data_IF_512178091361
#
_entry.id   IF_512178091361
#
_cell.length_a   1.000
_cell.length_b   1.000
_cell.length_c   1.000
_cell.angle_alpha   90.00
_cell.angle_beta   90.00
_cell.angle_gamma   90.00
#
_symmetry.space_group_name_H-M   'P 1'
#
loop_
_entity.id
_entity.type
_entity.pdbx_description
1 polymer ?
#
# COMPACT_ATOMS: atom_id res chain seq x y z
N UNK A 1 -35.23 -17.10 8.08
CA UNK A 1 -34.62 -16.43 8.98
C UNK A 1 -33.67 -15.81 8.40
N UNK A 2 -33.02 -16.21 6.55
CA UNK A 2 -31.87 -15.28 5.96
C UNK A 2 -32.47 -14.48 5.13
N UNK A 3 -33.81 -14.53 4.10
CA UNK A 3 -34.19 -14.41 3.49
C UNK A 3 -34.76 -12.89 3.16
N UNK A 4 -34.89 -12.42 4.73
CA UNK A 4 -35.25 -10.74 5.22
C UNK A 4 -34.53 -9.89 5.11
N UNK A 5 -33.64 -10.46 5.33
CA UNK A 5 -32.04 -9.71 5.14
C UNK A 5 -31.74 -8.59 3.53
N UNK A 6 -31.57 -10.04 2.94
CA UNK A 6 -31.13 -9.99 1.98
C UNK A 6 -32.64 -8.21 0.95
N UNK A 7 -33.67 -8.63 1.33
CA UNK A 7 -34.62 -7.90 0.69
C UNK A 7 -34.06 -6.43 0.77
N UNK A 8 -34.23 -6.01 2.19
CA UNK A 8 -33.63 -4.84 2.81
C UNK A 8 -32.67 -4.16 2.91
N UNK A 9 -32.11 -5.39 2.63
CA UNK A 9 -30.05 -4.27 1.73
C UNK A 9 -30.63 -3.93 0.05
N UNK A 10 -31.43 -4.91 -0.26
CA UNK A 10 -31.22 -4.39 -1.77
C UNK A 10 -32.59 -3.18 -2.10
N UNK A 11 -33.50 -2.91 -1.25
CA UNK A 11 -34.29 -1.70 -1.26
C UNK A 11 -32.90 -0.79 -0.99
N UNK A 12 -32.53 -0.67 0.39
CA UNK A 12 -31.78 0.72 0.57
C UNK A 12 -30.90 0.93 -0.47
N UNK A 13 -30.04 -0.45 -1.17
CA UNK A 13 -29.01 0.22 -2.52
C UNK A 13 -29.90 0.49 -3.66
N UNK A 14 -31.40 0.27 -3.39
CA UNK A 14 -32.15 1.19 -4.52
C UNK A 14 -32.09 2.30 -4.37
N UNK A 15 -32.17 2.56 -3.17
CA UNK A 15 -32.88 4.34 -2.60
C UNK A 15 -31.62 4.81 -2.46
N UNK A 16 -30.05 4.21 -2.60
CA UNK A 16 -28.93 4.85 -2.64
C UNK A 16 -29.31 4.98 -3.67
N UNK A 17 -28.89 4.82 -5.43
CA UNK A 17 -28.74 4.57 -6.78
C UNK A 17 -29.68 6.19 -7.27
N UNK A 18 -30.71 5.59 -6.48
CA UNK A 18 -31.97 7.30 -6.56
C UNK A 18 -31.54 8.00 -6.17
N UNK A 19 -31.18 8.33 -4.79
CA UNK A 19 -30.42 9.55 -4.49
C UNK A 19 -29.19 9.86 -5.29
N UNK A 20 -28.40 9.31 -6.15
CA UNK A 20 -27.44 9.63 -7.06
C UNK A 20 -27.39 10.02 -8.15
N UNK A 21 -28.99 9.67 -8.62
CA UNK A 21 -29.15 10.11 -9.82
C UNK A 21 -29.89 11.21 -9.55
N UNK A 22 -30.63 11.76 -8.77
CA UNK A 22 -31.04 13.01 -8.73
C UNK A 22 -30.06 13.82 -8.24
N UNK A 23 -28.95 13.78 -7.34
CA UNK A 23 -27.99 14.68 -7.33
C UNK A 23 -27.06 14.93 -8.81
N UNK A 24 -26.89 14.13 -9.18
CA UNK A 24 -26.19 14.08 -10.85
C UNK A 24 -27.25 15.01 -11.93
N UNK A 25 -27.95 15.46 -11.57
CA UNK A 25 -29.17 15.79 -12.48
C UNK A 25 -29.43 17.22 -11.80
N UNK A 26 -28.69 17.76 -11.08
CA UNK A 26 -29.01 18.81 -10.30
C UNK A 26 -28.24 20.00 -11.15
N UNK A 27 -29.08 21.46 -12.07
CA UNK A 27 -28.43 22.32 -12.48
C UNK A 27 -26.70 22.63 -11.78
N UNK A 28 -25.85 22.70 -12.25
CA UNK A 28 -25.00 23.09 -12.21
C UNK A 28 -25.10 25.22 -11.92
N UNK A 29 -25.39 25.43 -10.39
CA UNK A 29 -25.39 26.61 -10.27
C UNK A 29 -24.68 27.74 -10.75
N UNK A 30 -24.83 28.68 -12.20
CA UNK A 30 -24.40 29.54 -12.40
C UNK A 30 -24.52 30.46 -11.18
N UNK A 31 -22.96 31.89 -11.67
CA UNK A 31 -23.37 32.50 -11.46
C UNK A 31 -24.00 33.48 -10.86
N UNK A 32 -24.28 34.23 -10.29
CA UNK A 32 -25.65 35.24 -10.44
C UNK A 32 -24.75 36.67 -11.19
N UNK A 33 -25.45 37.30 -11.99
CA UNK A 33 -24.45 38.84 -12.34
C UNK A 33 -24.27 39.39 -11.39
N UNK A 34 -24.67 39.52 -10.30
CA UNK A 34 -23.85 40.28 -9.36
C UNK A 34 -22.24 39.61 -8.58
N UNK A 35 -22.78 38.05 -8.63
CA UNK A 35 -20.93 37.34 -8.32
C UNK A 35 -20.17 38.00 -9.40
N UNK A 36 -20.40 37.62 -10.88
CA UNK A 36 -19.28 38.34 -11.86
C UNK A 36 -18.81 39.54 -11.73
N UNK A 37 -19.71 40.78 -10.93
CA UNK A 37 -19.51 42.05 -11.09
C UNK A 37 -18.60 42.15 -9.82
N UNK A 38 -18.86 41.41 -8.39
CA UNK A 38 -17.89 41.28 -7.17
C UNK A 38 -16.44 40.78 -7.78
N UNK A 39 -16.64 39.53 -8.04
CA UNK A 39 -15.48 39.22 -8.87
C UNK A 39 -14.38 40.18 -9.91
N UNK A 40 -14.78 40.74 -10.72
CA UNK A 40 -14.53 41.63 -11.84
C UNK A 40 -13.73 42.90 -11.15
N UNK A 41 -14.56 43.24 -9.69
CA UNK A 41 -13.95 44.05 -8.94
C UNK A 41 -12.98 44.18 -8.05
N UNK A 42 -12.97 43.03 -7.85
CA UNK A 42 -11.55 42.24 -7.19
C UNK A 42 -10.53 41.99 -7.83
N UNK A 43 -10.60 41.55 -8.91
CA UNK A 43 -9.90 41.07 -9.99
C UNK A 43 -9.08 42.89 -10.23
N UNK A 44 -9.92 43.51 -10.22
CA UNK A 44 -9.68 45.47 -10.81
C UNK A 44 -8.57 46.06 -9.22
N UNK A 45 -9.01 45.81 -8.53
CA UNK A 45 -8.59 46.46 -7.15
C UNK A 45 -7.28 45.59 -7.21
N UNK A 46 -6.48 44.56 -8.23
CA UNK A 46 -5.61 43.16 -8.11
C UNK A 46 -4.83 44.18 -9.04
N UNK A 47 -5.14 44.48 -9.99
CA UNK A 47 -4.33 44.48 -11.48
C UNK A 47 -4.29 45.70 -11.38
N UNK A 48 -4.32 46.90 -10.69
CA UNK A 48 -4.16 48.11 -11.07
C UNK A 48 -2.76 48.27 -11.14
N UNK A 49 -2.04 48.65 -11.80
CA UNK A 49 -0.78 48.96 -11.56
C UNK A 49 -0.61 50.04 -10.57
N UNK A 50 0.34 50.08 -9.32
CA UNK A 50 0.80 51.26 -8.74
C UNK A 50 1.75 51.84 -10.06
N UNK A 51 1.14 52.95 -10.47
CA UNK A 51 1.80 53.84 -11.22
C UNK A 51 3.07 54.62 -10.54
N UNK A 52 4.19 54.07 -10.63
CA UNK A 52 5.80 54.59 -9.61
C UNK A 52 5.99 55.88 -10.97
N UNK A 53 5.53 57.25 -10.25
CA UNK A 53 5.65 58.42 -11.06
C UNK A 53 7.54 57.95 -10.82
N UNK A 54 8.19 58.08 -11.72
CA UNK A 54 9.75 58.20 -11.56
C UNK A 54 9.88 59.65 -11.38
N UNK A 55 10.17 59.62 -10.02
CA UNK A 55 11.48 60.43 -9.66
C UNK A 55 12.63 59.66 -8.79
N UNK A 56 13.79 59.83 -9.14
CA UNK A 56 15.58 58.97 -8.93
C UNK A 56 15.57 59.43 -7.35
N UNK A 57 14.84 58.65 -6.25
CA UNK A 57 15.28 58.65 -4.96
C UNK A 57 16.27 57.74 -4.64
N UNK A 58 17.77 58.00 -4.10
CA UNK A 58 18.33 57.42 -4.05
C UNK A 58 17.67 56.54 -2.65
N UNK A 59 18.75 55.08 -2.64
CA UNK A 59 18.77 53.95 -1.93
C UNK A 59 18.66 54.32 -1.08
N UNK A 60 17.54 54.24 0.23
CA UNK A 60 17.63 54.29 1.27
C UNK A 60 17.63 52.57 1.76
N UNK A 61 18.33 52.42 2.69
CA UNK A 61 19.01 51.34 3.78
C UNK A 61 17.49 50.07 3.99
N UNK A 62 16.73 50.81 3.96
CA UNK A 62 15.37 50.21 4.32
C UNK A 62 14.99 49.33 3.06
N UNK A 63 15.47 49.95 1.53
CA UNK A 63 14.72 48.64 0.35
C UNK A 63 15.89 47.05 0.37
N UNK A 64 16.93 46.90 0.87
CA UNK A 64 17.64 46.18 1.26
C UNK A 64 17.19 45.16 2.63
N UNK A 65 16.24 45.52 2.95
CA UNK A 65 15.49 44.89 4.10
C UNK A 65 14.46 44.18 3.36
N UNK A 66 13.45 44.96 2.46
CA UNK A 66 12.56 44.73 2.29
C UNK A 66 12.96 42.96 0.80
N UNK A 67 13.72 43.26 0.54
CA UNK A 67 14.28 41.94 -0.49
C UNK A 67 14.74 40.57 0.44
N UNK A 68 15.53 41.17 1.64
CA UNK A 68 15.58 40.08 2.36
C UNK A 68 14.52 39.56 3.40
N UNK A 69 13.20 40.33 3.67
CA UNK A 69 12.01 39.67 3.78
C UNK A 69 11.18 39.17 2.79
N UNK A 70 11.24 39.52 1.60
CA UNK A 70 10.52 38.72 0.48
C UNK A 70 11.48 36.96 0.40
N UNK A 71 12.71 37.18 0.55
CA UNK A 71 13.55 36.17 0.33
C UNK A 71 13.36 34.95 1.46
N UNK A 72 12.91 35.51 2.44
CA UNK A 72 12.32 35.02 3.67
C UNK A 72 11.15 34.11 3.96
N UNK A 73 10.54 34.62 3.20
CA UNK A 73 8.92 34.52 3.67
C UNK A 73 8.84 33.43 2.02
N UNK A 74 9.80 33.55 0.97
CA UNK A 74 9.67 32.50 -0.30
C UNK A 74 10.08 31.44 0.23
N UNK A 75 11.69 31.20 1.06
CA UNK A 75 12.40 29.86 1.82
C UNK A 75 11.23 29.60 2.96
N UNK A 76 10.48 30.65 3.57
CA UNK A 76 9.41 29.97 4.45
C UNK A 76 8.64 29.05 4.18
N UNK A 77 7.57 30.01 2.93
CA UNK A 77 6.40 29.45 2.10
C UNK A 77 6.54 28.18 1.46
N UNK A 78 8.14 27.83 1.18
CA UNK A 78 8.30 26.74 0.60
C UNK A 78 9.07 25.85 1.19
N UNK A 79 9.61 25.94 2.57
CA UNK A 79 9.57 25.20 3.54
C UNK A 79 8.12 24.69 4.09
N UNK A 80 7.31 25.43 4.35
CA UNK A 80 6.04 24.99 4.82
C UNK A 80 5.43 24.12 4.07
N UNK A 81 4.85 24.50 2.38
CA UNK A 81 4.75 23.40 1.41
C UNK A 81 5.43 22.47 1.16
N UNK A 82 6.47 22.10 1.32
CA UNK A 82 7.11 20.89 1.05
C UNK A 82 7.48 20.22 2.45
N UNK A 83 7.90 20.88 3.61
CA UNK A 83 7.92 20.08 4.57
C UNK A 83 6.75 19.75 5.66
N UNK A 84 5.82 19.55 5.19
CA UNK A 84 4.45 18.82 5.59
C UNK A 84 4.35 17.66 5.32
N UNK A 85 4.64 17.37 4.31
CA UNK A 85 4.55 16.30 3.19
C UNK A 85 4.67 14.57 3.86
N UNK A 86 6.13 14.95 3.79
CA UNK A 86 7.29 13.55 4.14
C UNK A 86 7.01 13.34 5.81
N UNK A 87 6.85 14.15 6.88
CA UNK A 87 6.48 13.77 8.06
C UNK A 87 4.92 13.12 8.41
N UNK A 88 4.16 13.57 7.80
CA UNK A 88 2.72 13.18 7.76
C UNK A 88 2.40 11.65 7.23
N UNK A 89 3.38 11.22 5.64
CA UNK A 89 3.27 10.34 4.90
C UNK A 89 3.96 8.82 6.14
N UNK A 90 5.63 9.84 6.70
CA UNK A 90 6.17 8.83 7.81
C UNK A 90 5.08 8.23 8.94
N UNK A 91 3.76 9.41 9.68
CA UNK A 91 3.51 9.11 10.45
C UNK A 91 2.20 8.07 10.17
N UNK A 92 1.98 8.18 9.31
CA UNK A 92 0.41 7.27 8.59
C UNK A 92 1.13 5.38 8.44
N UNK A 93 2.18 5.46 7.78
CA UNK A 93 3.10 4.22 7.46
C UNK A 93 3.19 3.70 8.69
N UNK A 94 3.45 4.76 9.74
CA UNK A 94 3.80 3.95 10.96
C UNK A 94 2.81 3.45 11.58
N UNK A 95 1.47 4.23 11.37
CA UNK A 95 0.50 3.57 12.19
C UNK A 95 0.00 2.36 11.58
N UNK A 96 0.05 2.43 10.07
CA UNK A 96 -0.59 1.14 9.24
C UNK A 96 -0.01 -0.34 9.92
N UNK A 97 1.46 0.21 9.64
CA UNK A 97 2.44 -0.63 10.44
C UNK A 97 2.29 -1.29 11.87
N UNK A 98 1.89 -0.80 12.56
CA UNK A 98 1.41 -1.05 13.85
C UNK A 98 0.22 -1.53 13.94
N UNK A 99 -0.88 -1.14 13.47
CA UNK A 99 -2.51 -1.82 13.04
C UNK A 99 -2.31 -3.51 12.48
N UNK A 100 -1.60 -3.57 11.41
CA UNK A 100 -1.04 -4.92 10.84
C UNK A 100 -0.72 -5.53 11.70
N UNK A 101 0.30 -5.22 12.64
CA UNK A 101 1.09 -6.29 13.40
C UNK A 101 0.26 -6.74 14.20
N UNK A 102 -0.58 -5.73 14.89
CA UNK A 102 -1.47 -6.04 15.78
C UNK A 102 -2.97 -7.33 15.64
N UNK A 103 -3.18 -6.77 13.77
CA UNK A 103 -4.01 -7.82 13.05
C UNK A 103 -3.41 -9.25 12.65
N UNK A 104 -1.85 -9.36 12.90
CA UNK A 104 -1.43 -10.24 12.63
C UNK A 104 -1.90 -11.37 14.15
N UNK A 105 -1.55 -10.97 15.12
CA UNK A 105 -2.13 -11.33 16.48
C UNK A 105 -3.18 -11.61 16.83
N UNK A 106 -4.14 -11.12 15.84
CA UNK A 106 -5.60 -11.50 16.32
C UNK A 106 -6.09 -12.91 16.51
N UNK A 107 -6.78 -13.26 17.42
CA UNK A 107 -7.94 -14.48 17.27
C UNK A 107 -8.35 -15.01 16.23
N UNK A 108 -9.05 -14.15 15.25
CA UNK A 108 -9.80 -14.37 14.22
C UNK A 108 -8.85 -14.69 12.82
N UNK A 109 -8.76 -15.50 12.31
CA UNK A 109 -8.23 -15.93 10.68
C UNK A 109 -8.30 -15.02 9.98
N UNK A 110 -9.88 -14.31 9.85
CA UNK A 110 -9.70 -13.42 9.16
C UNK A 110 -9.22 -12.05 9.12
N UNK A 111 -8.61 -11.72 10.05
CA UNK A 111 -8.01 -10.53 10.45
C UNK A 111 -6.69 -10.62 10.48
N UNK A 112 -5.99 -11.78 10.73
CA UNK A 112 -4.41 -12.27 10.43
C UNK A 112 -4.27 -12.29 8.49
N UNK A 113 -5.10 -12.99 8.01
CA UNK A 113 -5.36 -13.03 6.70
C UNK A 113 -5.70 -11.36 6.33
N UNK A 114 -6.58 -11.10 6.78
CA UNK A 114 -6.18 -9.45 6.54
C UNK A 114 -4.73 -8.62 6.14
N UNK A 115 -4.54 -8.72 7.64
CA UNK A 115 -3.22 -8.23 8.24
C UNK A 115 -1.90 -8.81 6.83
N UNK A 116 -1.85 -10.20 6.63
CA UNK A 116 -1.01 -10.21 5.30
C UNK A 116 -1.38 -9.78 4.12
N UNK A 117 -2.54 -9.86 3.57
CA UNK A 117 -2.79 -8.61 2.50
C UNK A 117 -2.40 -7.61 2.18
N UNK A 118 -2.74 -6.41 3.38
CA UNK A 118 -2.31 -5.22 3.72
C UNK A 118 -1.08 -5.52 3.77
N UNK A 119 0.05 -5.80 4.05
CA UNK A 119 1.17 -6.35 3.58
C UNK A 119 1.54 -6.24 2.32
N UNK A 120 1.07 -6.59 1.65
CA UNK A 120 1.44 -6.62 0.02
C UNK A 120 1.45 -4.93 -0.63
N UNK A 121 0.96 -4.15 -0.09
CA UNK A 121 0.48 -2.29 0.10
C UNK A 121 1.69 -1.65 0.50
N UNK A 122 2.79 -2.36 1.41
CA UNK A 122 3.97 -1.63 1.72
C UNK A 122 5.18 -2.17 0.81
N UNK A 123 6.10 -1.16 0.58
CA UNK A 123 6.80 -1.26 -0.48
C UNK A 123 8.26 -1.44 0.18
N UNK A 124 8.16 -1.05 1.82
CA UNK A 124 9.26 -0.84 2.52
C UNK A 124 9.56 -2.49 3.06
N UNK A 125 10.90 -3.22 2.63
CA UNK A 125 10.75 -4.81 3.46
C UNK A 125 11.36 -4.28 4.79
N UNK A 126 10.39 -4.46 5.87
CA UNK A 126 10.69 -4.19 7.25
C UNK A 126 10.78 -5.77 7.92
N UNK A 127 11.58 -5.78 8.33
CA UNK A 127 12.40 -6.62 9.27
C UNK A 127 11.93 -7.55 9.43
N UNK A 128 10.68 -6.88 10.70
CA UNK A 128 9.55 -6.78 11.91
C UNK A 128 8.47 -7.53 11.20
N UNK A 129 8.05 -7.16 10.12
CA UNK A 129 6.55 -7.85 9.26
C UNK A 129 7.22 -8.66 8.51
N UNK A 130 8.67 -9.08 7.84
CA UNK A 130 9.24 -10.38 7.46
C UNK A 130 9.28 -11.13 8.44
N UNK A 131 9.72 -10.75 9.67
CA UNK A 131 9.52 -11.83 10.82
C UNK A 131 8.01 -12.22 11.05
N UNK A 132 7.36 -11.44 11.24
CA UNK A 132 6.13 -12.06 12.02
C UNK A 132 4.87 -12.55 10.39
N UNK A 133 5.19 -12.02 9.50
CA UNK A 133 4.67 -13.45 8.04
C UNK A 133 5.04 -14.88 8.04
N UNK A 134 7.27 -14.97 8.11
CA UNK A 134 7.44 -15.97 8.44
C UNK A 134 6.61 -16.70 9.70
N UNK A 135 6.32 -16.70 10.75
CA UNK A 135 5.69 -16.99 12.02
C UNK A 135 4.45 -17.41 11.68
N UNK A 136 3.47 -16.79 10.78
CA UNK A 136 2.45 -16.82 10.40
C UNK A 136 2.21 -17.75 9.39
N UNK A 137 3.20 -17.69 8.34
CA UNK A 137 3.39 -18.98 6.96
C UNK A 137 3.50 -20.45 7.85
N UNK A 138 4.31 -20.46 9.33
CA UNK A 138 5.01 -21.52 9.79
C UNK A 138 3.76 -22.15 10.68
N UNK A 139 3.21 -21.18 11.58
CA UNK A 139 2.66 -21.78 12.70
C UNK A 139 0.96 -21.61 12.88
N UNK A 140 0.85 -20.90 11.83
CA UNK A 140 -0.91 -20.61 11.99
C UNK A 140 -2.00 -21.71 11.92
N UNK A 141 -3.30 -21.83 12.29
CA UNK A 141 -3.45 -22.88 12.44
C UNK A 141 -4.47 -22.37 11.44
N UNK A 142 -4.91 -21.95 10.28
CA UNK A 142 -5.67 -21.29 8.98
C UNK A 142 -4.58 -21.03 8.01
N UNK A 143 -5.00 -22.58 7.32
CA UNK A 143 -3.94 -22.98 5.74
C UNK A 143 -4.27 -21.65 4.94
N UNK A 144 -5.63 -20.71 5.13
CA UNK A 144 -5.66 -19.72 3.98
C UNK A 144 -4.24 -18.66 4.68
N UNK A 145 -4.72 -18.32 5.55
CA UNK A 145 -3.82 -17.38 6.42
C UNK A 145 -1.96 -17.83 6.43
N UNK A 146 -1.53 -19.03 6.24
CA UNK A 146 -0.23 -19.27 5.49
C UNK A 146 0.00 -18.98 4.26
N UNK A 147 -1.04 -18.98 3.19
CA UNK A 147 -1.03 -19.07 1.66
C UNK A 147 -0.69 -17.35 1.43
N UNK A 148 -1.92 -16.46 2.55
CA UNK A 148 -1.80 -15.39 2.47
C UNK A 148 -0.10 -14.61 2.76
N UNK A 149 0.18 -15.07 4.09
CA UNK A 149 1.33 -15.03 4.36
C UNK A 149 2.92 -15.24 3.80
N UNK A 150 2.76 -16.22 3.04
CA UNK A 150 3.02 -16.50 1.68
C UNK A 150 3.34 -15.76 0.28
N UNK A 151 1.98 -15.31 0.08
CA UNK A 151 2.04 -14.22 -1.04
C UNK A 151 2.31 -12.87 -0.86
N UNK A 152 2.64 -12.52 0.74
CA UNK A 152 2.84 -11.21 1.15
C UNK A 152 4.59 -11.23 1.07
N UNK A 153 5.32 -12.42 1.57
CA UNK A 153 6.35 -12.71 1.85
C UNK A 153 7.22 -12.54 0.39
N UNK A 154 6.16 -13.15 -0.81
CA UNK A 154 6.73 -12.91 -1.98
C UNK A 154 6.82 -11.57 -2.35
N UNK A 155 6.44 -10.15 -2.13
CA UNK A 155 6.33 -9.27 -2.41
C UNK A 155 7.99 -8.86 -1.94
N UNK A 156 8.74 -9.20 -1.08
CA UNK A 156 9.43 -9.24 -0.69
C UNK A 156 10.64 -10.02 -0.83
N UNK A 157 10.51 -10.81 -1.68
CA UNK A 157 11.68 -11.71 -1.84
C UNK A 157 13.22 -11.02 -2.67
N UNK A 158 13.29 -10.25 -2.46
CA UNK A 158 14.59 -9.34 -2.75
C UNK A 158 15.31 -9.49 -1.75
N UNK A 159 14.79 -9.46 -0.40
CA UNK A 159 14.88 -9.54 0.99
C UNK A 159 15.96 -10.50 1.60
N UNK A 160 17.00 -11.22 1.57
CA UNK A 160 17.07 -12.43 2.31
C UNK A 160 16.71 -13.10 3.45
N UNK A 161 16.47 -12.18 4.27
CA UNK A 161 14.91 -12.68 5.35
C UNK A 161 13.83 -13.43 4.69
N UNK A 162 13.09 -12.58 3.87
CA UNK A 162 11.92 -13.27 3.24
C UNK A 162 12.75 -14.92 2.75
N UNK A 163 13.43 -14.86 1.69
CA UNK A 163 13.36 -16.04 1.84
C UNK A 163 14.13 -17.07 2.94
N UNK A 164 14.71 -16.32 3.51
CA UNK A 164 14.83 -17.26 4.96
C UNK A 164 13.22 -18.34 5.47
N UNK A 165 12.63 -16.94 5.80
CA UNK A 165 11.49 -17.28 6.78
C UNK A 165 10.55 -18.34 5.54
N UNK A 166 11.01 -18.42 4.36
CA UNK A 166 10.17 -19.20 3.23
C UNK A 166 10.54 -20.72 3.30
N UNK A 167 12.04 -20.66 3.30
CA UNK A 167 12.85 -21.51 3.73
C UNK A 167 12.81 -22.88 5.09
N UNK A 168 11.85 -21.59 6.36
CA UNK A 168 12.54 -22.18 7.38
C UNK A 168 11.08 -22.81 7.47
N UNK A 169 10.13 -22.56 6.71
CA UNK A 169 8.60 -22.99 6.42
C UNK A 169 8.90 -24.07 6.08
N UNK A 170 9.23 -24.31 5.19
CA UNK A 170 9.93 -25.62 4.08
C UNK A 170 10.23 -26.70 5.15
N UNK A 171 11.38 -26.45 6.04
CA UNK A 171 11.65 -27.39 7.14
C UNK A 171 10.53 -27.50 7.96
N UNK A 172 9.33 -26.64 8.39
CA UNK A 172 8.20 -27.15 9.24
C UNK A 172 6.92 -27.99 8.98
N UNK A 173 7.30 -29.21 8.12
CA UNK A 173 6.47 -30.08 7.44
C UNK A 173 4.90 -28.76 7.14
N UNK A 174 4.81 -28.39 6.24
CA UNK A 174 3.61 -27.38 6.09
C UNK A 174 2.81 -28.10 5.52
N UNK A 175 1.42 -27.88 5.62
CA UNK A 175 0.00 -28.50 4.81
C UNK A 175 0.33 -28.77 3.57
N UNK A 176 0.01 -29.53 2.59
CA UNK A 176 0.50 -30.26 1.49
C UNK A 176 -0.01 -28.98 0.44
N UNK A 177 -0.88 -27.99 0.96
CA UNK A 177 -1.31 -27.23 -0.37
C UNK A 177 -0.37 -25.67 -0.03
N UNK A 178 0.15 -25.29 1.20
CA UNK A 178 1.29 -24.64 1.03
C UNK A 178 2.74 -25.02 0.72
N UNK A 179 2.46 -26.30 0.99
CA UNK A 179 4.31 -27.14 0.66
C UNK A 179 4.53 -26.88 -0.93
N UNK A 180 3.25 -27.40 -1.75
CA UNK A 180 3.10 -27.14 -3.05
C UNK A 180 3.61 -25.52 -3.25
N UNK A 181 2.70 -25.04 -2.96
CA UNK A 181 3.34 -23.29 -3.41
C UNK A 181 4.14 -22.97 -3.25
N UNK A 182 4.80 -23.13 -1.69
CA UNK A 182 6.20 -22.66 -1.25
C UNK A 182 7.38 -23.19 -2.24
N UNK A 183 7.43 -24.46 -3.24
CA UNK A 183 8.47 -24.91 -3.45
C UNK A 183 7.99 -24.36 -4.83
N UNK A 184 6.95 -24.02 -5.46
CA UNK A 184 6.67 -23.67 -6.70
C UNK A 184 7.31 -22.10 -6.75
N UNK A 185 7.38 -21.56 -5.38
CA UNK A 185 7.59 -19.72 -5.26
C UNK A 185 9.15 -19.55 -5.32
N UNK A 186 9.80 -20.90 -4.13
CA UNK A 186 10.93 -20.90 -4.03
C UNK A 186 12.03 -21.47 -5.41
N UNK A 187 11.75 -22.31 -6.34
CA UNK A 187 12.11 -22.33 -7.64
C UNK A 187 11.79 -21.28 -8.91
N UNK A 188 10.47 -20.62 -8.46
CA UNK A 188 10.44 -19.89 -9.47
C UNK A 188 11.89 -18.02 -8.93
N UNK A 189 11.87 -18.17 -7.58
CA UNK A 189 12.95 -17.32 -7.58
C UNK A 189 14.33 -17.91 -7.22
N UNK A 190 14.75 -18.85 -8.07
CA UNK A 190 15.95 -19.20 -8.36
C UNK A 190 16.28 -20.04 -6.82
N UNK A 191 15.98 -20.45 -5.86
CA UNK A 191 16.53 -20.67 -4.50
C UNK A 191 17.07 -22.24 -4.66
N UNK A 192 18.28 -22.34 -4.66
CA UNK A 192 19.36 -23.63 -5.00
C UNK A 192 18.85 -24.49 -3.86
N UNK A 193 18.96 -23.84 -2.56
CA UNK A 193 18.82 -24.65 -0.82
C UNK A 193 17.21 -25.35 -1.32
N UNK A 194 16.50 -25.08 -2.12
CA UNK A 194 15.20 -26.08 -2.27
C UNK A 194 15.13 -27.64 -3.36
N UNK A 195 16.83 -27.49 -3.07
CA UNK A 195 17.33 -28.79 -4.01
C UNK A 195 16.89 -30.14 -3.61
N UNK A 196 17.17 -30.06 -2.38
CA UNK A 196 16.79 -31.38 -1.63
C UNK A 196 15.61 -32.04 -1.59
N UNK A 197 14.72 -30.79 -1.02
CA UNK A 197 13.31 -31.00 -0.96
C UNK A 197 12.84 -31.48 -2.31
N UNK A 198 13.22 -31.30 -3.40
CA UNK A 198 12.81 -31.79 -4.93
C UNK A 198 13.12 -33.00 -4.94
N UNK A 199 14.41 -33.49 -4.81
CA UNK A 199 15.08 -34.90 -4.90
C UNK A 199 13.99 -35.42 -4.13
N UNK A 200 13.71 -35.50 -2.80
CA UNK A 200 12.91 -36.45 -1.41
C UNK A 200 11.51 -36.60 -2.81
N UNK A 201 10.68 -35.65 -3.32
CA UNK A 201 9.72 -35.63 -4.29
C UNK A 201 10.10 -36.63 -5.48
N UNK A 202 10.96 -36.69 -6.05
CA UNK A 202 11.61 -37.28 -7.55
C UNK A 202 11.61 -38.75 -6.81
N UNK A 203 12.39 -39.04 -5.67
CA UNK A 203 12.49 -40.36 -5.42
C UNK A 203 11.50 -40.89 -4.33
N UNK A 204 10.21 -40.30 -4.25
CA UNK A 204 9.12 -40.97 -3.56
C UNK A 204 8.20 -41.54 -4.41
N UNK A 205 7.88 -43.03 -4.64
CA UNK A 205 7.03 -43.48 -5.55
C UNK A 205 5.79 -43.56 -4.95
N UNK A 206 5.30 -43.03 -3.96
CA UNK A 206 4.15 -42.96 -3.51
C UNK A 206 3.52 -41.26 -4.15
N UNK A 207 4.11 -40.42 -4.40
CA UNK A 207 3.68 -39.19 -5.13
C UNK A 207 3.52 -39.65 -6.10
N UNK A 208 2.34 -39.29 -6.78
CA UNK A 208 1.99 -38.99 -8.14
C UNK A 208 2.95 -38.03 -9.10
N UNK A 209 3.29 -39.02 -10.12
CA UNK A 209 4.14 -38.95 -11.44
C UNK A 209 4.33 -37.62 -12.25
N UNK A 210 3.06 -36.99 -12.02
CA UNK A 210 2.86 -35.61 -12.29
C UNK A 210 3.63 -34.51 -11.61
N UNK A 211 3.85 -35.02 -10.27
CA UNK A 211 4.02 -34.13 -9.56
C UNK A 211 5.73 -34.39 -9.04
N UNK A 212 6.45 -35.69 -9.58
CA UNK A 212 7.69 -36.00 -9.81
C UNK A 212 8.15 -35.02 -10.52
N UNK A 213 7.49 -35.66 -12.43
CA UNK A 213 8.29 -34.73 -13.39
C UNK A 213 7.67 -33.32 -13.19
N UNK A 214 7.14 -32.59 -12.45
CA UNK A 214 7.03 -31.33 -12.15
C UNK A 214 8.41 -30.96 -11.07
N UNK A 215 8.78 -31.64 -10.05
CA UNK A 215 10.08 -31.39 -9.53
C UNK A 215 11.26 -31.59 -10.26
N UNK A 216 11.12 -32.53 -11.31
CA UNK A 216 12.41 -32.62 -12.03
C UNK A 216 12.66 -31.56 -13.16
N UNK A 217 11.53 -30.94 -13.82
CA UNK A 217 11.66 -30.01 -14.11
C UNK A 217 12.02 -28.76 -13.28
N UNK A 218 11.64 -28.77 -12.22
CA UNK A 218 11.94 -27.16 -11.12
C UNK A 218 13.41 -27.74 -10.92
N UNK A 219 14.15 -28.62 -10.84
CA UNK A 219 15.57 -29.14 -10.90
C UNK A 219 16.23 -28.46 -11.80
N UNK A 220 15.58 -29.38 -12.51
CA UNK A 220 16.40 -28.38 -14.34
C UNK A 220 16.48 -26.99 -14.43
N UNK A 221 15.27 -26.23 -14.04
CA UNK A 221 15.71 -24.59 -14.02
C UNK A 221 16.43 -24.05 -13.04
N UNK A 222 17.10 -24.93 -12.11
CA UNK A 222 17.92 -24.11 -10.61
C UNK A 222 19.35 -24.68 -10.93
N UNK A 223 20.02 -25.15 -12.34
CA UNK A 223 20.86 -25.70 -12.72
C UNK A 223 21.55 -24.29 -13.62
#
# INVERSE_FOLDING_TARGET
MKETNDDELNQEMEALRGLRKEIANLPDPQPSAAADRRFAEMLAAHTKPERSSGQTRRLRPAALLSIAATLLLLVFGLGWYFGSTESDAERQLAATRTLMLELMQDRRSSQRMHAATVSLDIDVADPEVIANLGLLLRTDENTNVRLAALDALRRFADAPAARREMLDAMGSDPPAAVRVQLLETLVGLNEKRVLPYLEEIISNDSIPRRLRDAAELGTFKLI
#
